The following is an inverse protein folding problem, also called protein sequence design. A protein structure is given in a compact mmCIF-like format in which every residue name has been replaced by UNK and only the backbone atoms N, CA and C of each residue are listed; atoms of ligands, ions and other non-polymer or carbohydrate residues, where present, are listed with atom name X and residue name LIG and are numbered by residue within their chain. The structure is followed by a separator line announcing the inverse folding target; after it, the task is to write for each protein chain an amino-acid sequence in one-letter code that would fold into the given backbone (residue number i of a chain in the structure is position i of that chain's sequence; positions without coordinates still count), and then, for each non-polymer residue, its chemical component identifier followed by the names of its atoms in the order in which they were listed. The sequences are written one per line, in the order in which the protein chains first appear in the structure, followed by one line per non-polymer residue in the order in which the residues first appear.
data_IF_244918574205
#
_entry.id   IF_244918574205
#
_cell.length_a   1.000
_cell.length_b   1.000
_cell.length_c   1.000
_cell.angle_alpha   90.00
_cell.angle_beta   90.00
_cell.angle_gamma   90.00
#
_symmetry.space_group_name_H-M   'P 1'
#
loop_
_entity.id
_entity.type
_entity.pdbx_description
1 polymer ?
#
# COMPACT_ATOMS: atom_id res chain seq x y z
N UNK A 1 11.77 -4.10 -16.82
CA UNK A 1 12.03 -2.85 -16.40
C UNK A 1 10.32 -2.71 -15.49
N UNK A 2 10.66 -2.07 -14.53
CA UNK A 2 10.03 -1.78 -13.11
C UNK A 2 9.25 -0.16 -13.16
N UNK A 3 8.13 -0.37 -11.86
CA UNK A 3 8.00 1.27 -11.58
C UNK A 3 8.69 2.31 -11.90
N UNK A 4 10.42 1.83 -11.05
CA UNK A 4 11.70 2.64 -10.62
C UNK A 4 12.05 3.45 -11.67
N UNK A 5 12.00 2.90 -13.14
CA UNK A 5 12.76 3.25 -13.99
C UNK A 5 11.78 3.97 -14.62
N UNK A 6 10.44 4.69 -14.28
CA UNK A 6 9.98 5.96 -14.39
C UNK A 6 10.12 7.18 -13.84
N UNK A 7 11.05 7.03 -13.31
CA UNK A 7 11.92 8.02 -12.13
C UNK A 7 12.99 8.59 -12.85
N UNK A 8 13.01 10.18 -13.09
CA UNK A 8 14.22 10.73 -13.72
C UNK A 8 14.95 11.59 -12.25
N UNK A 9 16.07 11.95 -12.79
CA UNK A 9 17.03 12.49 -12.02
C UNK A 9 16.73 13.63 -11.49
N UNK A 10 15.78 14.66 -12.13
CA UNK A 10 15.51 15.57 -11.56
C UNK A 10 14.86 16.12 -10.76
N UNK A 11 14.10 14.64 -9.75
CA UNK A 11 13.38 14.68 -8.48
C UNK A 11 14.17 14.79 -7.26
N UNK A 12 14.15 15.98 -6.31
CA UNK A 12 14.57 16.51 -5.40
C UNK A 12 14.42 15.40 -3.91
N UNK A 13 12.91 14.86 -4.06
CA UNK A 13 12.47 13.73 -3.28
C UNK A 13 13.23 12.73 -3.04
N UNK A 14 13.76 12.10 -4.49
CA UNK A 14 14.15 10.48 -4.14
C UNK A 14 15.52 10.50 -5.27
N UNK A 15 16.29 9.96 -4.80
CA UNK A 15 17.60 9.56 -5.38
C UNK A 15 17.91 8.00 -6.10
N UNK A 16 18.36 7.82 -7.30
CA UNK A 16 18.32 6.25 -7.91
C UNK A 16 19.03 5.60 -6.97
N UNK A 17 20.08 5.86 -6.01
CA UNK A 17 20.83 5.40 -4.81
C UNK A 17 19.50 5.25 -4.08
N UNK A 18 19.11 5.69 -4.17
CA UNK A 18 17.76 5.21 -2.92
C UNK A 18 16.72 4.06 -3.49
N UNK A 19 15.66 4.46 -4.46
CA UNK A 19 15.15 3.83 -5.29
C UNK A 19 15.54 2.38 -6.02
N UNK A 20 17.34 2.15 -6.20
CA UNK A 20 17.64 0.51 -5.97
C UNK A 20 18.14 0.46 -4.82
N UNK A 21 18.01 0.74 -3.88
CA UNK A 21 17.97 0.45 -1.95
C UNK A 21 16.33 -0.44 -2.03
N UNK A 22 15.44 0.24 -2.06
CA UNK A 22 13.97 0.21 -2.22
C UNK A 22 14.09 -1.21 -3.21
N UNK A 23 14.60 -1.42 -4.34
CA UNK A 23 14.51 -2.48 -5.12
C UNK A 23 15.02 -3.79 -4.84
N UNK A 24 16.36 -3.56 -4.07
CA UNK A 24 16.92 -4.29 -3.30
C UNK A 24 16.41 -4.78 -1.92
N UNK A 25 16.11 -3.96 -1.11
CA UNK A 25 14.97 -4.97 0.15
C UNK A 25 13.64 -4.86 -0.59
N UNK A 26 13.29 -5.35 -1.94
CA UNK A 26 11.98 -5.69 -2.41
C UNK A 26 12.15 -7.02 -3.06
N UNK A 27 13.67 -7.40 -3.43
CA UNK A 27 14.05 -8.48 -3.57
C UNK A 27 14.09 -9.61 -2.47
N UNK A 28 14.66 -8.90 -1.50
CA UNK A 28 14.89 -10.13 -0.07
C UNK A 28 13.39 -9.85 0.51
N UNK A 29 12.58 -9.54 0.14
CA UNK A 29 10.99 -9.76 0.56
C UNK A 29 10.56 -10.71 -0.32
N UNK A 30 10.86 -10.43 -1.39
CA UNK A 30 9.93 -11.75 -2.73
C UNK A 30 11.03 -13.09 -1.99
N UNK A 31 12.08 -13.15 -1.51
CA UNK A 31 12.65 -14.30 -1.15
C UNK A 31 12.11 -14.47 0.14
N UNK A 32 11.70 -14.17 1.01
CA UNK A 32 11.42 -14.35 2.25
C UNK A 32 9.79 -14.78 2.22
N UNK A 33 9.09 -14.26 1.34
CA UNK A 33 7.76 -14.86 0.68
C UNK A 33 7.22 -15.46 -0.02
N UNK A 34 8.52 -16.15 -0.93
CA UNK A 34 8.47 -17.15 -1.58
C UNK A 34 7.46 -18.04 -1.64
N UNK A 35 8.24 -18.79 -1.12
CA UNK A 35 7.54 -19.96 0.22
C UNK A 35 6.10 -20.05 0.22
N UNK A 36 5.51 -18.87 0.55
CA UNK A 36 3.94 -19.15 1.02
C UNK A 36 2.66 -19.19 0.36
N UNK A 37 3.41 -20.24 -0.81
CA UNK A 37 2.27 -20.86 -1.72
C UNK A 37 0.77 -20.98 -1.46
N UNK A 38 0.59 -21.08 -0.26
CA UNK A 38 -0.67 -21.64 0.55
C UNK A 38 -2.04 -20.72 0.45
N UNK A 39 -1.22 -19.41 0.19
CA UNK A 39 -2.14 -18.28 0.33
C UNK A 39 -2.46 -17.79 -1.03
N UNK A 40 -2.02 -19.01 -2.11
CA UNK A 40 -2.90 -17.97 -3.43
C UNK A 40 -4.25 -18.35 -3.13
N UNK A 41 -4.68 -16.94 -3.47
CA UNK A 41 -6.42 -17.21 -3.52
C UNK A 41 -7.00 -16.14 -4.92
N UNK A 42 -8.17 -15.94 -4.47
CA UNK A 42 -8.95 -15.51 -5.53
C UNK A 42 -8.71 -13.97 -4.98
N UNK A 43 -8.08 -13.03 -6.10
CA UNK A 43 -8.52 -11.59 -5.92
C UNK A 43 -8.53 -10.45 -6.61
N UNK A 44 -9.20 -9.43 -6.52
CA UNK A 44 -9.28 -8.32 -7.76
C UNK A 44 -8.19 -8.03 -8.09
N UNK A 45 -7.59 -8.02 -7.47
CA UNK A 45 -5.73 -7.25 -8.29
C UNK A 45 -5.79 -5.87 -8.55
N UNK A 46 -6.97 -5.02 -8.06
CA UNK A 46 -7.13 -3.43 -8.32
C UNK A 46 -8.38 -3.04 -7.25
N UNK A 47 -7.99 -3.63 -6.36
CA UNK A 47 -9.42 -3.39 -5.48
C UNK A 47 -8.48 -1.96 -4.53
N UNK A 48 -9.62 -0.51 -4.72
CA UNK A 48 -9.95 0.39 -4.38
C UNK A 48 -11.10 1.18 -4.64
N UNK A 49 -11.44 2.61 -3.53
CA UNK A 49 -12.66 3.02 -3.65
C UNK A 49 -13.45 2.85 -4.08
N UNK A 50 -12.80 3.69 -6.07
CA UNK A 50 -13.65 4.10 -6.69
C UNK A 50 -14.24 2.74 -7.43
N UNK A 51 -13.50 1.05 -7.01
CA UNK A 51 -14.50 0.09 -7.68
C UNK A 51 -15.44 -0.05 -6.86
N UNK A 52 -15.98 0.28 -5.58
CA UNK A 52 -17.18 0.08 -4.57
C UNK A 52 -18.11 1.17 -5.32
N UNK A 53 -19.51 0.43 -5.68
CA UNK A 53 -20.67 1.41 -6.17
C UNK A 53 -21.36 1.12 -4.87
N UNK A 54 -21.70 2.15 -3.70
CA UNK A 54 -23.04 2.07 -3.02
C UNK A 54 -24.39 2.12 -4.07
N UNK A 55 -25.34 1.26 -3.24
CA UNK A 55 -26.28 1.54 -3.50
C UNK A 55 -27.28 2.06 -2.65
N UNK A 56 -28.73 1.08 -1.83
CA UNK A 56 -28.85 1.74 -0.83
C UNK A 56 -28.88 1.44 0.37
N UNK A 57 -28.36 2.20 1.26
CA UNK A 57 -27.63 1.67 2.83
C UNK A 57 -26.66 1.11 2.43
N UNK A 58 -26.16 0.02 3.33
CA UNK A 58 -24.65 -0.57 3.08
C UNK A 58 -24.55 -1.81 2.02
N UNK A 59 -25.58 -1.74 1.30
CA UNK A 59 -25.24 -2.69 -0.08
C UNK A 59 -24.61 -2.18 -1.36
N UNK A 60 -23.68 -2.61 -1.89
CA UNK A 60 -22.82 -2.12 -2.86
C UNK A 60 -22.25 -3.42 -3.56
N UNK A 61 -21.42 -2.75 -4.34
CA UNK A 61 -20.99 -3.95 -6.07
C UNK A 61 -19.37 -3.21 -6.08
N UNK A 62 -19.17 -4.50 -5.99
CA UNK A 62 -17.34 -4.19 -6.75
C UNK A 62 -17.33 -4.65 -8.55
N UNK A 63 -16.44 -3.16 -9.08
CA UNK A 63 -16.58 -3.52 -10.61
C UNK A 63 -15.24 -3.82 -10.71
N UNK A 64 -15.08 -3.46 -11.93
CA UNK A 64 -13.56 -3.35 -13.05
C UNK A 64 -12.34 -4.62 -12.22
N UNK A 65 -12.85 -5.86 -11.87
CA UNK A 65 -12.07 -6.38 -12.22
C UNK A 65 -11.54 -7.30 -13.34
N UNK A 66 -10.72 -6.45 -14.36
CA UNK A 66 -10.53 -6.85 -15.66
C UNK A 66 -8.69 -7.33 -15.44
N UNK A 67 -8.10 -7.46 -13.75
CA UNK A 67 -6.90 -7.91 -13.62
C UNK A 67 -6.86 -9.60 -13.36
N UNK A 68 -5.57 -10.45 -13.28
CA UNK A 68 -5.38 -11.58 -13.28
C UNK A 68 -5.88 -12.04 -12.44
N UNK A 69 -6.41 -13.34 -12.00
CA UNK A 69 -7.74 -13.36 -10.71
C UNK A 69 -6.93 -14.15 -9.51
N UNK A 70 -5.78 -14.65 -9.44
CA UNK A 70 -4.97 -15.01 -8.46
C UNK A 70 -3.92 -14.79 -8.62
N UNK A 71 -3.59 -14.22 -6.86
CA UNK A 71 -2.80 -13.37 -6.15
C UNK A 71 -2.64 -13.93 -4.54
N UNK A 72 -1.76 -12.74 -4.11
CA UNK A 72 -1.55 -13.22 -2.23
C UNK A 72 -2.64 -11.61 -1.97
N UNK A 73 -3.17 -12.35 -1.16
CA UNK A 73 -4.65 -11.19 -0.16
C UNK A 73 -4.07 -9.69 0.06
N UNK A 74 -2.56 -9.53 0.20
CA UNK A 74 -2.21 -8.43 0.79
C UNK A 74 -2.25 -7.76 -0.19
N UNK A 75 -2.44 -7.68 -1.57
CA UNK A 75 -2.05 -7.01 -2.80
C UNK A 75 -3.62 -6.15 -2.61
N UNK A 76 -4.90 -6.83 -2.29
CA UNK A 76 -6.20 -6.12 -2.52
C UNK A 76 -6.40 -5.24 -0.88
N UNK A 77 -6.08 -6.09 -0.23
CA UNK A 77 -5.65 -4.97 1.38
C UNK A 77 -5.03 -4.29 1.19
N UNK A 78 -4.03 -3.99 0.87
CA UNK A 78 -3.06 -2.85 0.46
C UNK A 78 -3.59 -1.96 0.20
N UNK A 79 -3.94 -2.27 -1.54
CA UNK A 79 -4.62 -1.46 -2.12
C UNK A 79 -5.61 -0.52 -1.35
N UNK A 80 -6.90 -0.82 -0.92
CA UNK A 80 -7.06 -0.17 -0.27
C UNK A 80 -7.41 0.59 1.12
N UNK A 81 -6.23 -0.20 1.66
CA UNK A 81 -5.77 0.67 3.16
C UNK A 81 -5.12 1.76 3.15
N UNK A 82 -4.15 1.20 2.05
CA UNK A 82 -3.02 2.64 1.41
C UNK A 82 -3.73 3.78 1.07
N UNK A 83 -4.86 3.58 0.50
CA UNK A 83 -6.09 4.95 -0.17
C UNK A 83 -5.77 5.69 1.05
N UNK A 84 -6.99 5.22 2.03
CA UNK A 84 -7.16 5.53 3.87
C UNK A 84 -6.33 6.48 3.95
N UNK A 85 -5.03 5.95 3.92
CA UNK A 85 -3.00 6.59 4.27
C UNK A 85 -3.31 7.76 3.41
N UNK A 86 -3.31 7.80 2.30
CA UNK A 86 -3.21 8.62 0.87
C UNK A 86 -4.11 9.96 1.40
N UNK A 87 -4.94 9.21 1.67
CA UNK A 87 -6.28 10.56 1.44
C UNK A 87 -6.39 11.93 3.31
N UNK A 88 -5.81 10.56 3.99
CA UNK A 88 -4.95 11.66 5.25
C UNK A 88 -4.07 12.30 5.25
N UNK A 89 -3.38 12.05 4.21
CA UNK A 89 -1.74 12.92 3.95
C UNK A 89 -2.29 13.93 3.00
N UNK A 90 -3.19 13.66 2.15
CA UNK A 90 -3.69 14.77 1.61
C UNK A 90 -4.68 16.08 1.87
N UNK A 91 -5.33 15.17 3.29
CA UNK A 91 -6.46 15.94 4.17
C UNK A 91 -5.44 17.22 5.24
N UNK A 92 -4.43 16.46 5.71
CA UNK A 92 -4.47 16.47 7.06
C UNK A 92 -2.37 16.92 7.13
N UNK A 93 -1.72 16.16 5.57
CA UNK A 93 -0.22 16.23 5.64
C UNK A 93 0.06 15.01 7.13
N UNK A 94 -0.74 14.57 7.49
CA UNK A 94 -0.10 13.81 8.70
C UNK A 94 -1.29 12.10 8.27
N UNK A 95 -1.15 11.37 9.35
CA UNK A 95 -2.27 10.21 9.57
C UNK A 95 -2.52 10.41 10.65
N UNK A 96 -3.99 10.95 10.44
CA UNK A 96 -4.46 11.21 11.43
C UNK A 96 -6.38 11.24 11.33
N UNK A 97 -7.32 11.79 12.27
CA UNK A 97 -8.51 11.63 11.80
C UNK A 97 -9.33 10.76 11.42
N UNK A 98 -10.48 10.78 10.40
CA UNK A 98 -11.90 9.56 10.01
C UNK A 98 -10.90 8.74 8.91
N UNK A 99 -9.60 9.02 8.36
CA UNK A 99 -9.12 8.37 7.43
C UNK A 99 -8.10 7.01 8.05
N UNK A 100 -7.50 7.67 9.21
CA UNK A 100 -7.00 6.75 9.86
C UNK A 100 -7.87 6.03 11.24
N UNK A 101 -9.34 6.33 11.36
CA UNK A 101 -10.14 5.40 11.69
C UNK A 101 -11.15 4.40 10.61
N UNK A 102 -10.97 4.66 9.21
CA UNK A 102 -11.37 3.72 8.45
C UNK A 102 -10.18 2.85 8.26
N UNK A 103 -8.81 3.32 8.38
CA UNK A 103 -7.63 2.12 7.93
C UNK A 103 -7.59 1.02 9.29
N UNK A 104 -7.90 1.75 10.29
CA UNK A 104 -7.87 0.53 11.40
C UNK A 104 -9.26 -0.32 11.37
N UNK A 105 -10.65 -0.05 11.74
CA UNK A 105 -11.48 -0.34 11.03
C UNK A 105 -11.74 -1.22 10.07
N UNK A 106 -10.93 -0.88 8.57
CA UNK A 106 -10.97 -1.79 7.76
C UNK A 106 -9.91 -3.32 8.32
N UNK A 107 -8.75 -2.38 8.58
CA UNK A 107 -8.16 -3.91 9.49
C UNK A 107 -8.45 -4.93 10.70
N UNK A 108 -8.82 -3.88 11.07
CA UNK A 108 -9.49 -4.79 12.51
C UNK A 108 -10.79 -6.15 12.00
N UNK A 109 -11.60 -5.33 10.97
CA UNK A 109 -12.67 -6.35 10.36
C UNK A 109 -12.17 -7.33 9.77
N UNK A 110 -11.13 -6.89 8.74
CA UNK A 110 -10.84 -8.06 8.14
C UNK A 110 -9.86 -8.86 8.89
N UNK A 111 -9.46 -8.81 9.75
CA UNK A 111 -8.41 -9.73 10.50
C UNK A 111 -9.43 -10.49 11.63
N UNK A 112 -10.20 -10.06 11.84
CA UNK A 112 -11.58 -10.37 12.87
C UNK A 112 -12.61 -11.42 11.74
N UNK A 113 -12.74 -11.16 11.11
CA UNK A 113 -13.77 -11.98 9.77
C UNK A 113 -12.88 -13.40 9.03
N UNK A 114 -11.89 -13.01 8.84
CA UNK A 114 -10.96 -13.55 8.14
C UNK A 114 -10.13 -14.72 8.90
N UNK A 115 -9.12 -14.36 10.02
CA UNK A 115 -8.69 -14.86 10.88
C UNK A 115 -7.15 -15.00 10.27
N UNK A 116 -6.88 -14.26 9.35
CA UNK A 116 -5.67 -14.32 8.37
C UNK A 116 -4.93 -13.28 8.89
N UNK A 117 -4.13 -13.68 10.59
CA UNK A 117 -3.04 -13.00 10.96
C UNK A 117 -1.39 -13.03 10.07
N UNK A 118 -1.40 -14.22 9.22
CA UNK A 118 -0.11 -14.29 9.29
C UNK A 118 -0.19 -13.01 7.82
N UNK A 119 -1.49 -12.38 6.90
CA UNK A 119 -0.89 -11.35 5.93
C UNK A 119 -0.42 -10.14 6.48
N UNK A 120 0.06 -9.88 7.69
CA UNK A 120 0.98 -8.90 8.32
C UNK A 120 2.35 -9.03 8.40
N UNK A 121 2.61 -10.54 7.94
CA UNK A 121 3.77 -10.61 7.64
C UNK A 121 4.51 -10.71 6.21
N UNK A 122 3.00 -10.02 4.76
CA UNK A 122 2.88 -10.20 3.46
C UNK A 122 3.68 -9.15 3.24
N UNK A 123 2.41 -7.87 3.97
CA UNK A 123 1.97 -7.02 3.40
C UNK A 123 3.37 -6.00 2.83
N UNK A 124 3.91 -6.14 3.48
CA UNK A 124 5.51 -5.13 3.20
C UNK A 124 5.91 -4.52 1.98
N UNK A 125 5.84 -5.43 0.98
CA UNK A 125 6.25 -5.28 -0.29
C UNK A 125 5.41 -5.06 -0.86
N UNK A 126 3.71 -4.98 -0.77
CA UNK A 126 2.58 -4.35 -1.27
C UNK A 126 2.02 -3.09 -1.03
N UNK A 127 2.65 -2.52 0.26
CA UNK A 127 2.48 -1.22 0.38
C UNK A 127 3.39 -0.51 -0.22
N UNK A 128 5.13 -0.81 -0.16
CA UNK A 128 5.97 -0.11 -0.48
C UNK A 128 5.51 -0.10 -2.40
N UNK A 129 5.39 -1.00 -3.20
CA UNK A 129 4.40 -0.80 -4.30
C UNK A 129 3.62 0.22 -4.48
N UNK A 130 2.55 0.09 -3.78
CA UNK A 130 1.54 0.83 -3.55
C UNK A 130 2.20 2.51 -3.34
N UNK A 131 3.23 3.01 -2.30
CA UNK A 131 3.59 4.36 -1.74
C UNK A 131 4.52 4.54 -3.71
N UNK A 132 5.48 3.82 -3.94
CA UNK A 132 5.67 4.03 -5.48
C UNK A 132 4.77 4.96 -6.11
N UNK A 133 3.64 3.74 -6.63
CA UNK A 133 2.75 4.78 -7.87
C UNK A 133 1.88 5.77 -7.27
N UNK A 134 2.05 5.94 -5.63
CA UNK A 134 1.29 7.75 -5.85
C UNK A 134 2.28 8.49 -5.61
N UNK A 135 3.68 8.23 -5.25
CA UNK A 135 4.72 8.75 -5.21
C UNK A 135 5.27 9.10 -6.65
N UNK A 136 4.47 8.60 -7.45
CA UNK A 136 4.95 8.57 -8.90
C UNK A 136 4.87 10.26 -9.70
N UNK A 137 5.91 10.85 -9.98
CA UNK A 137 5.38 12.12 -10.47
C UNK A 137 4.95 12.07 -12.36
N UNK A 138 4.61 11.02 -12.44
CA UNK A 138 4.26 10.98 -13.82
C UNK A 138 2.98 10.76 -13.64
N UNK A 139 2.11 10.07 -12.38
CA UNK A 139 0.37 10.00 -12.57
C UNK A 139 0.36 10.75 -11.62
N UNK A 140 0.96 11.27 -10.28
CA UNK A 140 0.61 12.42 -9.59
C UNK A 140 1.38 13.63 -9.56
N UNK A 141 1.68 14.59 -10.73
CA UNK A 141 2.76 15.51 -10.92
C UNK A 141 2.43 16.98 -10.37
N UNK A 142 1.02 16.81 -9.08
CA UNK A 142 0.93 18.04 -8.41
C UNK A 142 1.01 17.78 -7.11
N UNK A 143 1.63 16.53 -6.78
CA UNK A 143 1.63 16.06 -5.44
C UNK A 143 2.98 17.10 -5.05
N UNK A 144 2.50 17.25 -3.76
CA UNK A 144 3.47 18.12 -2.90
C UNK A 144 4.29 16.94 -2.52
N UNK A 145 5.60 17.93 -2.38
CA UNK A 145 6.92 17.52 -2.08
C UNK A 145 7.20 17.20 -0.71
N UNK A 146 6.37 17.31 0.25
CA UNK A 146 6.33 16.39 1.91
C UNK A 146 5.78 15.60 1.67
N UNK A 147 4.38 15.64 1.39
CA UNK A 147 4.04 14.31 1.41
C UNK A 147 4.47 13.10 0.31
N UNK A 148 5.15 13.54 -0.94
CA UNK A 148 6.31 12.18 -1.33
C UNK A 148 7.29 11.98 -0.55
N UNK A 149 7.72 12.95 0.64
CA UNK A 149 8.59 12.31 1.00
C UNK A 149 8.49 11.17 2.41
N UNK A 150 6.82 11.79 2.82
CA UNK A 150 6.48 10.73 4.12
C UNK A 150 6.26 9.40 2.89
N UNK A 151 5.86 9.38 2.18
CA UNK A 151 5.56 7.99 0.87
C UNK A 151 6.96 7.39 1.26
N UNK A 152 7.94 7.93 1.18
CA UNK A 152 9.66 7.05 1.10
C UNK A 152 9.77 7.03 2.16
N UNK A 153 9.25 7.71 3.31
CA UNK A 153 9.86 7.33 5.02
C UNK A 153 8.64 6.10 5.06
N UNK A 154 7.74 5.91 4.64
CA UNK A 154 6.65 4.76 4.47
C UNK A 154 7.13 3.50 3.93
N UNK A 155 7.77 4.12 3.06
CA UNK A 155 8.26 2.67 1.75
C UNK A 155 9.56 2.33 3.17
N UNK A 156 10.67 3.04 3.56
CA UNK A 156 11.66 2.97 4.49
C UNK A 156 11.46 2.27 5.37
N UNK A 157 10.23 2.30 6.49
CA UNK A 157 9.88 2.23 7.61
C UNK A 157 9.39 0.63 7.75
N UNK A 158 8.19 0.47 6.35
CA UNK A 158 7.31 -0.93 6.13
C UNK A 158 8.74 -1.83 5.82
N UNK A 159 9.53 -1.84 4.91
CA UNK A 159 10.20 -2.62 4.55
C UNK A 159 11.10 -2.99 5.36
N UNK A 160 11.44 -2.29 6.29
CA UNK A 160 12.07 -2.83 7.44
C UNK A 160 11.52 -3.45 8.68
N UNK A 161 10.50 -3.63 9.17
CA UNK A 161 10.05 -4.15 9.71
C UNK A 161 9.40 -5.96 9.03
N UNK A 162 9.96 -6.86 10.18
CA UNK A 162 9.30 -8.11 9.65
C UNK A 162 7.87 -8.60 9.72
N UNK A 163 7.33 -8.16 10.45
CA UNK A 163 5.64 -8.12 10.98
C UNK A 163 5.49 -6.34 11.13
N UNK A 164 3.89 -6.48 10.01
CA UNK A 164 3.64 -5.04 9.83
C UNK A 164 3.11 -5.03 11.29
N UNK A 165 2.92 -3.96 12.03
CA UNK A 165 2.21 -3.32 13.13
C UNK A 165 1.36 -2.05 12.95
N UNK A 166 -0.12 -2.53 12.94
CA UNK A 166 -0.99 -1.41 12.67
C UNK A 166 -1.04 -0.27 13.71
N UNK A 167 -0.56 -0.19 14.96
CA UNK A 167 -0.54 0.86 16.00
C UNK A 167 0.94 1.66 15.32
N UNK A 168 2.10 1.26 15.00
CA UNK A 168 3.07 1.70 14.30
C UNK A 168 2.68 2.88 12.92
N UNK A 169 2.18 2.61 12.09
CA UNK A 169 1.38 3.21 11.03
C UNK A 169 1.64 4.40 11.14
N UNK A 170 1.14 5.29 12.09
CA UNK A 170 1.05 6.88 11.92
C UNK A 170 2.54 7.12 11.91
N UNK A 171 3.29 6.49 12.22
CA UNK A 171 4.66 7.02 13.34
C UNK A 171 5.58 6.46 11.81
N UNK A 172 5.23 5.79 10.84
CA UNK A 172 6.22 5.22 9.85
C UNK A 172 6.28 5.81 8.74
N UNK A 173 5.50 7.33 9.09
CA UNK A 173 5.77 8.35 7.25
C UNK A 173 6.39 9.74 7.85
N UNK A 174 7.03 9.55 9.44
CA UNK A 174 7.53 10.62 9.69
C UNK A 174 9.35 10.24 9.40
#
# INVERSE_FOLDING_TARGET
MGLTDSYSKNYEFVTFKELMRIEQKCVKWRYRIKENTDRLCQVHGDFHPWNILFKEGIEFRVLDRSRGEWGEPADDVTSMTMNYLFYSLLAHNNIEGAFLELFNLFWESYLTETQDYEILSMVAPFYAWRCLVLASPIWYPELNQSIRKKLFNFIHNVLAEEKFDLKKVPGMFE
#
